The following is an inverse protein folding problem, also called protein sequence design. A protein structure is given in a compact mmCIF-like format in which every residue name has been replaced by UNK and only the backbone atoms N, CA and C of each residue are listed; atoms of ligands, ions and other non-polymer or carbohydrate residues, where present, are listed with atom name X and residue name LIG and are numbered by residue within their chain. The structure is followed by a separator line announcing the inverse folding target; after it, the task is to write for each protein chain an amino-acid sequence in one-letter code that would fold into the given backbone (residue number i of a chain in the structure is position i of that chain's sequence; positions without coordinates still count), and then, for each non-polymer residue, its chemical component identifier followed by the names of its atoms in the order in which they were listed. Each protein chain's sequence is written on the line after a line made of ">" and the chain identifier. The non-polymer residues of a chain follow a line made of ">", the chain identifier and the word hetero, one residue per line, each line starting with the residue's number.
data_IF_455086295438
#
_entry.id   IF_455086295438
#
_cell.length_a   1.000
_cell.length_b   1.000
_cell.length_c   1.000
_cell.angle_alpha   90.00
_cell.angle_beta   90.00
_cell.angle_gamma   90.00
#
_symmetry.space_group_name_H-M   'P 1'
#
loop_
_entity.id
_entity.type
_entity.pdbx_description
1 polymer ?
#
# COMPACT_ATOMS: atom_id res chain seq x y z
N UNK A 1 -6.69 1.23 22.98
CA UNK A 1 -7.05 3.06 22.64
C UNK A 1 -6.09 3.79 21.73
N UNK A 2 -7.15 4.11 20.63
CA UNK A 2 -5.80 4.10 19.31
C UNK A 2 -7.10 5.00 18.68
N UNK A 3 -6.35 6.81 18.99
CA UNK A 3 -6.72 7.41 18.64
C UNK A 3 -5.85 8.58 18.50
N UNK A 4 -5.19 8.91 17.64
CA UNK A 4 -4.25 10.33 17.19
C UNK A 4 -4.43 10.04 15.85
N UNK A 5 -5.49 10.74 14.97
CA UNK A 5 -5.85 10.65 13.67
C UNK A 5 -5.23 11.96 13.49
N UNK A 6 -3.64 12.44 12.87
CA UNK A 6 -2.93 13.42 12.89
C UNK A 6 -4.20 14.43 12.13
N UNK A 7 -4.15 15.41 12.47
CA UNK A 7 -5.44 16.27 11.86
C UNK A 7 -4.68 16.86 10.60
N UNK A 8 -3.15 16.92 10.65
CA UNK A 8 -2.72 17.04 9.46
C UNK A 8 -3.06 16.51 7.89
N UNK A 9 -3.16 15.51 7.96
CA UNK A 9 -3.63 14.44 6.88
C UNK A 9 -5.16 15.21 6.08
N UNK A 10 -5.81 15.52 7.07
CA UNK A 10 -7.09 16.10 6.56
C UNK A 10 -7.15 17.56 5.74
N UNK A 11 -5.96 17.99 6.32
CA UNK A 11 -6.13 19.03 6.18
C UNK A 11 -4.85 19.72 4.75
N UNK A 12 -4.51 18.72 4.49
CA UNK A 12 -3.52 18.25 3.15
C UNK A 12 -4.67 18.32 2.02
N UNK A 13 -5.71 17.39 2.29
CA UNK A 13 -6.61 16.88 1.26
C UNK A 13 -7.85 18.19 1.36
N UNK A 14 -7.92 19.06 2.17
CA UNK A 14 -8.31 19.82 1.97
C UNK A 14 -7.90 21.16 1.20
N UNK A 15 -6.91 21.44 1.44
CA UNK A 15 -6.02 22.21 0.62
C UNK A 15 -6.06 21.97 -0.71
N UNK A 16 -5.90 20.82 -1.03
CA UNK A 16 -5.69 20.28 -2.39
C UNK A 16 -7.05 20.67 -3.34
N UNK A 17 -8.36 20.60 -2.72
CA UNK A 17 -9.52 20.32 -3.33
C UNK A 17 -9.53 22.15 -3.46
N UNK A 18 -9.27 23.08 -2.56
CA UNK A 18 -9.31 24.43 -2.26
C UNK A 18 -8.75 24.83 -3.81
N UNK A 19 -7.42 24.30 -3.86
CA UNK A 19 -6.89 24.82 -4.79
C UNK A 19 -7.26 24.60 -6.59
N UNK A 20 -7.86 23.43 -6.40
CA UNK A 20 -8.60 23.00 -7.42
C UNK A 20 -9.45 23.25 -8.00
N UNK A 21 -10.41 24.07 -6.93
CA UNK A 21 -11.59 25.14 -6.54
C UNK A 21 -11.60 26.34 -7.06
N UNK A 22 -10.32 27.08 -6.85
CA UNK A 22 -10.13 28.29 -6.97
C UNK A 22 -9.54 28.51 -8.56
N UNK A 23 -8.69 27.48 -8.99
CA UNK A 23 -8.36 27.35 -10.11
C UNK A 23 -9.23 27.37 -11.14
N UNK A 24 -10.45 26.33 -10.90
CA UNK A 24 -11.67 26.07 -12.02
C UNK A 24 -12.85 27.81 -11.86
N UNK A 25 -12.78 27.82 -10.86
CA UNK A 25 -13.57 29.32 -11.02
C UNK A 25 -12.63 30.54 -11.47
N UNK A 26 -11.29 30.46 -11.50
CA UNK A 26 -10.45 31.60 -12.13
C UNK A 26 -10.65 30.67 -13.98
N UNK A 27 -10.51 29.89 -13.95
CA UNK A 27 -10.38 29.44 -15.26
C UNK A 27 -11.94 29.58 -16.30
N UNK A 28 -12.94 29.58 -15.43
CA UNK A 28 -14.59 29.95 -15.66
C UNK A 28 -14.71 30.98 -16.32
N UNK A 29 -13.97 32.35 -14.70
CA UNK A 29 -14.00 34.04 -15.07
C UNK A 29 -13.21 34.28 -16.95
N UNK A 30 -12.09 33.62 -16.78
CA UNK A 30 -11.61 33.69 -18.17
C UNK A 30 -12.00 33.61 -19.38
N UNK A 31 -13.14 32.25 -19.13
CA UNK A 31 -13.23 32.00 -20.62
C UNK A 31 -14.48 32.73 -20.66
N UNK A 32 -15.65 33.44 -19.03
CA UNK A 32 -16.37 34.04 -19.64
C UNK A 32 -16.57 35.62 -20.24
N UNK A 33 -15.27 36.47 -20.04
CA UNK A 33 -14.83 37.04 -20.38
C UNK A 33 -14.19 36.94 -21.99
N UNK A 34 -13.14 35.92 -22.25
CA UNK A 34 -12.98 35.74 -23.50
C UNK A 34 -14.57 35.57 -24.71
N UNK A 35 -15.28 34.92 -24.22
CA UNK A 35 -16.56 34.33 -24.98
C UNK A 35 -17.53 35.95 -24.79
N UNK A 36 -17.28 37.06 -24.71
CA UNK A 36 -17.88 38.38 -24.50
C UNK A 36 -19.44 39.01 -24.09
N UNK A 37 -19.24 37.64 -22.61
CA UNK A 37 -20.77 37.33 -22.25
C UNK A 37 -20.27 38.74 -21.73
N UNK A 38 -21.32 39.93 -21.74
CA UNK A 38 -21.49 41.50 -21.29
C UNK A 38 -21.79 41.04 -19.74
N UNK A 39 -21.91 40.05 -18.76
CA UNK A 39 -22.63 39.89 -17.51
C UNK A 39 -22.72 40.97 -16.86
N UNK A 40 -21.34 41.54 -16.52
CA UNK A 40 -20.73 42.59 -15.98
C UNK A 40 -20.18 43.68 -16.45
N UNK A 41 -20.21 45.09 -16.29
CA UNK A 41 -19.18 46.21 -16.56
C UNK A 41 -17.44 46.08 -15.90
N UNK A 42 -17.02 45.67 -16.09
CA UNK A 42 -15.42 45.23 -15.79
C UNK A 42 -14.62 46.45 -15.80
N UNK A 43 -13.90 47.20 -14.80
CA UNK A 43 -12.98 48.39 -14.97
C UNK A 43 -11.25 47.89 -15.39
N UNK A 44 -10.94 49.18 -16.14
CA UNK A 44 -9.75 49.07 -16.93
C UNK A 44 -9.23 48.23 -16.28
N UNK A 45 -8.46 48.15 -15.13
CA UNK A 45 -7.59 47.36 -14.30
C UNK A 45 -7.08 45.83 -15.07
N UNK A 46 -8.67 45.59 -15.47
CA UNK A 46 -8.43 44.08 -15.39
C UNK A 46 -8.58 43.62 -17.21
N UNK A 47 -8.22 44.50 -18.16
CA UNK A 47 -7.88 44.30 -19.55
C UNK A 47 -6.50 44.58 -19.28
N UNK A 48 -5.72 45.49 -18.54
CA UNK A 48 -4.32 45.64 -18.33
C UNK A 48 -3.75 44.59 -17.78
N UNK A 49 -3.89 43.74 -16.54
CA UNK A 49 -3.30 42.81 -16.51
C UNK A 49 -3.82 40.92 -16.66
N UNK A 50 -5.06 41.40 -18.03
CA UNK A 50 -4.72 39.78 -18.40
C UNK A 50 -3.60 39.08 -18.30
N UNK A 51 -2.55 39.34 -18.67
CA UNK A 51 -1.60 38.08 -19.12
C UNK A 51 -1.28 37.57 -17.86
N UNK A 52 -1.20 38.81 -16.86
CA UNK A 52 -1.00 38.23 -15.12
C UNK A 52 -1.71 37.31 -14.70
N UNK A 53 -3.13 37.29 -15.17
CA UNK A 53 -4.70 36.28 -14.60
C UNK A 53 -4.07 35.01 -14.85
N UNK A 54 -3.50 34.59 -16.37
CA UNK A 54 -3.42 33.61 -16.98
C UNK A 54 -1.88 32.69 -16.35
N UNK A 55 -0.84 33.12 -16.34
CA UNK A 55 0.45 33.34 -15.31
C UNK A 55 -0.06 32.76 -13.93
N UNK A 56 -0.96 33.05 -13.43
CA UNK A 56 -1.37 33.15 -12.09
C UNK A 56 -2.11 31.00 -12.01
N UNK A 57 -2.69 31.15 -13.03
CA UNK A 57 -3.97 30.05 -12.72
C UNK A 57 -3.20 29.04 -13.26
N UNK A 58 -2.00 29.28 -14.19
CA UNK A 58 -1.12 28.06 -15.25
C UNK A 58 -0.08 27.84 -13.64
N UNK A 59 0.17 28.62 -12.81
CA UNK A 59 1.57 28.21 -11.94
C UNK A 59 0.44 27.84 -10.59
N UNK A 60 -0.66 28.04 -10.37
CA UNK A 60 -1.76 27.62 -9.39
C UNK A 60 -1.78 25.82 -9.88
N UNK A 61 -1.92 25.65 -11.11
CA UNK A 61 -2.42 24.10 -11.61
C UNK A 61 -0.89 23.25 -11.51
N UNK A 62 0.52 24.22 -12.18
CA UNK A 62 1.21 23.39 -11.99
C UNK A 62 1.60 22.82 -10.46
N UNK A 63 1.67 23.87 -9.87
CA UNK A 63 1.58 23.78 -8.32
C UNK A 63 0.90 22.60 -7.56
N UNK A 64 -0.21 22.57 -8.07
CA UNK A 64 -1.42 21.48 -7.76
C UNK A 64 -1.01 20.35 -8.22
N UNK A 65 -0.50 20.28 -9.73
CA UNK A 65 -0.06 18.96 -10.52
C UNK A 65 1.04 18.41 -9.87
N UNK A 66 1.98 19.34 -9.53
CA UNK A 66 3.19 19.19 -8.90
C UNK A 66 3.04 18.09 -7.77
N UNK A 67 1.77 18.70 -6.85
CA UNK A 67 1.27 18.53 -5.39
C UNK A 67 1.12 17.18 -5.29
N UNK A 68 0.06 16.90 -6.57
CA UNK A 68 -0.73 15.59 -6.58
C UNK A 68 0.56 14.11 -7.37
N UNK A 69 1.20 14.79 -7.96
CA UNK A 69 2.34 14.42 -8.56
C UNK A 69 3.47 13.34 -7.52
N UNK A 70 3.67 14.79 -6.29
CA UNK A 70 5.01 14.50 -5.55
C UNK A 70 3.48 13.25 -4.46
N UNK A 71 2.63 13.13 -4.39
CA UNK A 71 2.27 11.97 -3.98
C UNK A 71 3.20 11.04 -3.69
N UNK A 72 3.88 10.72 -2.69
CA UNK A 72 4.59 9.30 -2.76
C UNK A 72 3.95 8.44 -2.83
N UNK A 73 4.17 7.80 -3.46
CA UNK A 73 3.44 6.09 -3.36
C UNK A 73 3.66 5.82 -2.17
N UNK A 74 2.58 5.33 -1.12
CA UNK A 74 2.07 5.22 0.30
C UNK A 74 3.45 3.97 0.65
N UNK A 75 4.73 4.49 0.76
CA UNK A 75 5.67 3.70 1.01
C UNK A 75 5.93 3.77 2.41
N UNK A 76 4.43 3.19 2.74
CA UNK A 76 4.01 3.31 4.18
C UNK A 76 2.82 2.45 4.63
N UNK A 77 3.00 1.83 3.61
CA UNK A 77 1.99 0.35 3.91
C UNK A 77 2.86 -0.37 4.71
N UNK A 78 3.26 -0.06 5.62
CA UNK A 78 3.83 -1.26 6.88
C UNK A 78 3.28 -2.20 6.51
N UNK A 79 4.51 -3.33 5.95
CA UNK A 79 4.52 -4.28 5.46
C UNK A 79 3.79 -5.32 6.37
N UNK A 80 2.78 -5.55 6.78
CA UNK A 80 2.42 -6.62 7.65
C UNK A 80 2.74 -7.73 6.89
N UNK A 81 3.54 -8.61 7.24
CA UNK A 81 3.88 -10.23 7.13
C UNK A 81 2.69 -10.58 6.63
N UNK A 82 2.92 -10.81 5.44
CA UNK A 82 1.98 -11.79 4.63
C UNK A 82 1.40 -13.36 5.22
N UNK A 83 2.63 -14.05 6.13
CA UNK A 83 2.69 -14.83 7.03
C UNK A 83 2.96 -14.42 8.53
N UNK A 84 2.30 -15.50 9.06
CA UNK A 84 2.46 -15.35 10.42
C UNK A 84 3.65 -15.87 11.18
N UNK A 85 4.23 -16.82 10.90
CA UNK A 85 5.13 -17.87 11.71
C UNK A 85 5.81 -18.39 10.30
N UNK A 86 7.29 -18.86 9.92
CA UNK A 86 8.00 -19.50 9.53
C UNK A 86 8.69 -20.45 9.75
N UNK A 87 9.00 -21.51 9.84
CA UNK A 87 10.14 -22.27 10.47
C UNK A 87 10.76 -23.13 9.31
N UNK A 88 12.26 -23.35 9.37
CA UNK A 88 12.96 -23.95 8.95
C UNK A 88 13.83 -25.26 9.70
N UNK A 89 12.94 -26.45 9.54
CA UNK A 89 13.82 -27.58 10.40
C UNK A 89 15.00 -27.85 9.31
N UNK A 90 16.32 -28.23 10.03
CA UNK A 90 17.34 -28.15 9.65
C UNK A 90 18.24 -29.03 10.90
N UNK A 91 19.48 -29.77 9.95
CA UNK A 91 20.36 -30.51 10.74
C UNK A 91 21.81 -29.93 10.32
N UNK A 92 22.57 -29.95 11.11
CA UNK A 92 24.37 -29.57 10.61
C UNK A 92 24.50 -30.42 9.39
N UNK A 93 25.79 -29.94 8.54
CA UNK A 93 26.20 -30.13 7.41
C UNK A 93 25.32 -30.73 6.28
N UNK A 94 24.26 -29.65 6.42
CA UNK A 94 23.15 -29.98 5.10
C UNK A 94 23.05 -29.34 4.37
N UNK A 95 23.73 -29.26 2.82
CA UNK A 95 23.80 -28.20 2.04
C UNK A 95 22.31 -28.37 1.17
N UNK A 96 21.13 -28.59 1.04
CA UNK A 96 19.92 -28.87 0.77
C UNK A 96 19.44 -27.56 1.91
N UNK A 97 19.78 -28.11 2.98
CA UNK A 97 19.07 -27.21 3.79
C UNK A 97 19.62 -25.40 3.93
N UNK A 98 20.70 -25.51 3.39
CA UNK A 98 21.62 -24.49 3.21
C UNK A 98 20.63 -23.40 1.63
N UNK A 99 20.34 -24.59 0.83
CA UNK A 99 19.72 -23.65 -0.51
C UNK A 99 18.32 -23.49 -0.08
N UNK A 100 17.40 -24.78 0.59
CA UNK A 100 16.23 -23.86 1.24
C UNK A 100 15.80 -22.69 2.19
N UNK A 101 17.37 -22.59 2.94
CA UNK A 101 17.56 -21.02 3.83
C UNK A 101 17.44 -19.96 2.65
N UNK A 102 18.30 -19.96 1.43
CA UNK A 102 18.55 -19.53 0.52
C UNK A 102 17.70 -18.39 -0.21
N UNK A 103 16.84 -20.41 -0.67
CA UNK A 103 15.35 -19.40 -1.35
C UNK A 103 14.40 -18.96 -0.29
N UNK A 104 14.24 -19.09 0.61
CA UNK A 104 13.07 -18.53 1.72
C UNK A 104 13.88 -16.66 2.10
N UNK A 105 15.29 -16.53 2.13
CA UNK A 105 15.85 -15.33 2.17
C UNK A 105 15.48 -14.25 1.30
N UNK A 106 15.47 -15.09 0.10
CA UNK A 106 14.90 -14.32 -1.50
C UNK A 106 13.60 -13.24 -1.03
N UNK A 107 12.70 -13.85 -0.13
CA UNK A 107 11.38 -13.77 0.44
C UNK A 107 10.97 -12.75 1.60
N UNK A 108 12.41 -12.93 2.40
CA UNK A 108 12.70 -11.87 3.83
C UNK A 108 11.09 -10.70 3.96
N UNK A 109 10.95 -9.87 3.04
CA UNK A 109 9.81 -9.08 3.08
C UNK A 109 8.78 -9.47 3.20
N UNK A 110 7.90 -10.35 2.77
CA UNK A 110 7.03 -11.40 2.88
C UNK A 110 6.80 -11.82 4.08
N UNK A 111 7.95 -12.65 4.97
CA UNK A 111 7.83 -12.90 6.33
C UNK A 111 8.17 -12.19 7.48
N UNK A 112 7.57 -12.64 8.31
CA UNK A 112 8.07 -12.05 9.62
C UNK A 112 9.10 -12.47 10.47
N UNK A 113 10.09 -13.24 9.98
CA UNK A 113 11.24 -13.88 10.39
C UNK A 113 11.39 -15.49 10.32
N UNK A 114 12.68 -15.50 9.90
CA UNK A 114 12.42 -17.37 9.74
C UNK A 114 13.06 -17.93 10.66
N UNK A 115 12.28 -18.71 11.70
CA UNK A 115 13.02 -19.76 12.74
C UNK A 115 13.58 -20.88 12.00
N UNK A 116 15.14 -21.10 12.56
CA UNK A 116 15.67 -21.94 11.84
C UNK A 116 15.88 -23.04 13.23
N UNK A 117 15.10 -24.24 13.05
CA UNK A 117 15.58 -24.78 14.18
C UNK A 117 16.06 -26.45 13.91
N UNK A 118 16.98 -26.47 14.90
CA UNK A 118 18.23 -27.53 14.59
C UNK A 118 17.80 -28.76 14.78
N UNK A 119 17.22 -30.11 14.49
CA UNK A 119 16.69 -31.05 14.70
C UNK A 119 17.21 -32.15 15.53
N UNK A 120 18.64 -31.71 15.47
CA UNK A 120 19.80 -32.42 15.47
C UNK A 120 19.72 -32.97 17.25
N UNK A 121 19.31 -32.21 18.08
CA UNK A 121 19.41 -31.73 19.32
C UNK A 121 17.87 -32.43 20.26
N UNK A 122 16.79 -32.46 19.56
CA UNK A 122 15.22 -33.15 19.73
C UNK A 122 15.47 -34.56 18.76
N UNK A 123 14.73 -35.55 19.46
CA UNK A 123 14.34 -37.07 19.44
C UNK A 123 13.26 -37.00 18.94
N UNK A 124 12.03 -36.02 19.06
CA UNK A 124 10.94 -36.82 18.61
C UNK A 124 10.67 -35.71 17.10
N UNK A 125 11.69 -34.25 16.93
CA UNK A 125 11.54 -33.93 15.98
C UNK A 125 12.53 -34.61 14.45
N UNK A 126 13.71 -35.25 15.35
CA UNK A 126 14.48 -35.77 14.36
C UNK A 126 13.49 -37.21 13.87
N UNK A 127 12.64 -37.60 14.77
CA UNK A 127 11.78 -38.96 14.20
C UNK A 127 10.82 -38.47 13.46
N UNK A 128 10.22 -37.61 13.29
CA UNK A 128 9.57 -36.65 12.52
C UNK A 128 9.60 -36.69 11.32
N UNK A 129 11.03 -35.72 11.18
CA UNK A 129 11.84 -34.83 10.25
C UNK A 129 12.67 -35.31 9.73
N UNK A 130 13.42 -36.35 10.39
CA UNK A 130 15.21 -36.04 9.89
C UNK A 130 15.58 -36.95 8.97
N UNK A 131 14.50 -37.61 7.61
CA UNK A 131 14.44 -38.33 6.58
C UNK A 131 14.04 -37.48 5.75
N UNK A 132 13.33 -35.89 5.80
CA UNK A 132 13.00 -35.44 4.96
C UNK A 132 12.91 -33.72 5.27
N UNK A 133 14.56 -33.63 5.55
CA UNK A 133 14.90 -32.83 5.95
C UNK A 133 15.91 -31.76 4.28
N UNK A 134 15.26 -30.61 4.56
CA UNK A 134 15.05 -29.74 5.24
C UNK A 134 13.30 -29.44 4.85
N UNK A 135 12.39 -29.40 6.36
CA UNK A 135 11.13 -29.43 6.28
C UNK A 135 10.90 -27.79 6.27
N UNK A 136 10.09 -27.07 5.69
CA UNK A 136 9.53 -25.58 5.79
C UNK A 136 7.96 -25.61 5.97
N UNK A 137 7.75 -25.20 7.63
CA UNK A 137 6.68 -24.85 8.26
C UNK A 137 5.88 -23.30 8.03
N UNK A 138 4.82 -23.19 7.31
CA UNK A 138 4.25 -21.39 7.14
C UNK A 138 3.31 -21.77 7.81
N UNK A 139 3.06 -20.69 8.86
CA UNK A 139 1.27 -20.91 9.36
C UNK A 139 1.37 -22.05 10.42
N UNK A 140 1.98 -22.32 10.52
CA UNK A 140 1.81 -24.14 11.58
C UNK A 140 1.39 -25.26 10.74
N UNK A 141 1.95 -25.04 9.29
CA UNK A 141 1.37 -26.10 7.97
C UNK A 141 2.62 -26.37 7.29
N UNK A 142 3.19 -27.62 7.34
CA UNK A 142 4.39 -28.09 6.97
C UNK A 142 3.42 -27.66 5.30
N UNK A 143 4.39 -26.98 4.44
CA UNK A 143 4.15 -26.77 3.18
C UNK A 143 5.77 -27.24 2.38
N UNK A 144 6.54 -27.24 2.60
CA UNK A 144 7.95 -28.33 1.84
C UNK A 144 8.77 -29.30 2.62
N UNK A 145 9.00 -30.13 2.23
CA UNK A 145 9.15 -31.56 2.56
C UNK A 145 10.69 -31.35 1.63
N UNK A 146 12.13 -31.53 2.15
CA UNK A 146 13.14 -31.99 0.72
C UNK A 146 13.60 -30.66 0.12
N UNK A 147 13.92 -30.11 -1.02
CA UNK A 147 14.03 -28.94 -1.35
C UNK A 147 12.70 -28.18 -2.05
N UNK A 148 13.45 -27.29 -1.57
CA UNK A 148 12.35 -25.91 -1.76
C UNK A 148 12.34 -25.22 -3.23
N UNK A 149 11.37 -25.76 -3.82
CA UNK A 149 11.22 -24.88 -5.33
C UNK A 149 10.85 -23.45 -5.37
N UNK A 150 11.63 -22.53 -5.80
CA UNK A 150 11.33 -20.80 -5.91
C UNK A 150 10.07 -20.77 -6.40
N UNK A 151 9.39 -21.95 -7.79
CA UNK A 151 8.29 -21.48 -8.25
C UNK A 151 6.82 -21.77 -7.51
N UNK A 152 7.19 -22.88 -7.00
CA UNK A 152 6.06 -22.96 -5.71
C UNK A 152 5.82 -22.31 -4.59
N UNK A 153 7.00 -22.03 -4.02
CA UNK A 153 7.05 -20.83 -2.97
C UNK A 153 6.22 -19.31 -3.29
N UNK A 154 6.73 -18.57 -4.73
CA UNK A 154 5.86 -17.98 -5.81
C UNK A 154 4.72 -18.13 -5.25
N UNK A 155 4.08 -19.02 -5.98
CA UNK A 155 2.59 -19.26 -6.24
C UNK A 155 1.69 -19.53 -4.40
N UNK A 156 1.97 -20.04 -3.30
CA UNK A 156 2.07 -19.85 -2.17
C UNK A 156 2.22 -18.44 -1.64
N UNK A 157 2.83 -17.89 -1.97
CA UNK A 157 2.77 -16.10 -1.53
C UNK A 157 1.46 -15.33 -2.38
N UNK A 158 1.74 -15.61 -3.64
CA UNK A 158 0.80 -14.95 -4.80
C UNK A 158 -0.98 -15.51 -4.13
N UNK A 159 -1.02 -16.44 -4.44
CA UNK A 159 -2.30 -16.97 -2.93
C UNK A 159 -2.69 -16.49 -1.94
N UNK A 160 -1.62 -15.85 -1.17
CA UNK A 160 -1.85 -15.56 0.10
C UNK A 160 -2.32 -14.11 -0.53
N UNK A 161 -1.59 -13.76 -0.99
CA UNK A 161 -1.97 -12.47 -1.36
C UNK A 161 -3.11 -12.01 -2.33
N UNK A 162 -3.67 -12.58 -3.09
CA UNK A 162 -5.07 -12.35 -4.06
C UNK A 162 -5.75 -12.62 -2.31
N UNK A 163 -5.75 -13.69 -1.51
CA UNK A 163 -6.49 -13.86 -0.19
C UNK A 163 -7.19 -12.73 0.67
N UNK A 164 -5.42 -12.33 0.94
CA UNK A 164 -5.64 -10.84 1.64
C UNK A 164 -6.35 -9.55 1.07
N UNK A 165 -6.02 -9.66 0.04
CA UNK A 165 -7.20 -8.73 -1.13
C UNK A 165 -8.35 -8.56 -1.10
N UNK A 166 -8.64 -9.99 -1.21
CA UNK A 166 -10.48 -10.36 -1.32
C UNK A 166 -11.05 -10.06 -0.07
N UNK A 167 -10.68 -10.27 1.25
CA UNK A 167 -11.04 -10.14 2.61
C UNK A 167 -10.95 -8.77 2.81
N UNK A 168 -10.22 -7.84 2.25
CA UNK A 168 -10.22 -6.08 2.26
C UNK A 168 -11.15 -5.57 1.68
N UNK A 169 -11.40 -6.13 -0.01
CA UNK A 169 -12.91 -5.37 -0.48
C UNK A 169 -14.10 -5.93 0.06
N UNK A 170 -14.28 -7.11 0.88
CA UNK A 170 -15.38 -7.27 1.32
C UNK A 170 -15.67 -6.47 2.78
N UNK A 171 -15.00 -6.38 3.42
CA UNK A 171 -14.43 -5.77 4.78
C UNK A 171 -15.16 -3.99 4.54
N UNK A 172 -14.88 -3.22 2.99
CA UNK A 172 -15.01 -2.09 2.35
C UNK A 172 -16.53 -1.88 1.95
N UNK A 173 -17.21 -2.52 1.78
CA UNK A 173 -18.40 -3.65 1.02
C UNK A 173 -19.37 -3.30 2.66
N UNK A 174 -19.31 -4.11 3.46
CA UNK A 174 -19.80 -4.27 5.28
C UNK A 174 -19.88 -3.01 5.88
N UNK A 175 -19.00 -1.98 5.67
CA UNK A 175 -18.54 -0.97 6.36
C UNK A 175 -19.78 0.31 6.13
N UNK A 176 -20.50 0.43 5.21
CA UNK A 176 -21.06 1.16 4.10
C UNK A 176 -22.77 1.56 4.71
N UNK A 177 -22.96 0.65 5.43
CA UNK A 177 -24.56 -0.04 5.59
C UNK A 177 -24.82 0.48 6.86
N UNK A 178 -24.56 1.39 8.05
CA UNK A 178 -24.93 1.73 9.38
C UNK A 178 -24.56 3.43 10.20
N UNK A 179 -24.99 3.98 9.15
CA UNK A 179 -25.14 5.55 9.33
C UNK A 179 -26.40 6.34 8.83
N UNK A 180 -27.54 6.01 8.85
CA UNK A 180 -29.02 7.03 8.81
C UNK A 180 -29.95 6.62 9.36
N UNK A 181 -29.84 6.14 11.10
CA UNK A 181 -30.52 5.71 11.75
C UNK A 181 -31.65 7.44 12.55
N UNK A 182 -32.44 7.93 11.62
CA UNK A 182 -32.86 9.20 12.26
C UNK A 182 -32.96 8.68 13.81
N UNK A 183 -32.75 9.88 14.48
CA UNK A 183 -33.31 9.59 16.11
C UNK A 183 -34.07 10.67 16.27
N UNK A 184 -35.26 10.19 16.12
CA UNK A 184 -36.48 11.20 16.96
C UNK A 184 -36.51 12.14 17.69
#
# INVERSE_FOLDING_TARGET
>A
MEESQDPLHRFTGWMGTFLLAAASLLAVLIFADRTGMQLFSMPDVWVATRQLHVFTCAVLLLMAGILLMHRPGDGRQRHRPLFHSVRLYTRPDCGLCDEAYQVLSEFREVFPGIEVVDISEDVDLEFEFGEEIPVVEIDDVVRFRGRVERGLLLRIIDAAREQTRSRHDVSVEDGDEDEDVPVF
#
